data_IF_774467885297
#
_entry.id   IF_774467885297
#
_cell.length_a   1.000
_cell.length_b   1.000
_cell.length_c   1.000
_cell.angle_alpha   90.00
_cell.angle_beta   90.00
_cell.angle_gamma   90.00
#
_symmetry.space_group_name_H-M   'P 1'
#
loop_
_entity.id
_entity.type
_entity.pdbx_description
1 polymer ?
#
# COMPACT_ATOMS: atom_id res chain seq x y z
N UNK A 1 -17.98 -20.64 6.43
CA UNK A 1 -17.38 -19.90 5.83
C UNK A 1 -17.28 -18.47 6.59
N UNK A 2 -18.20 -17.71 7.13
CA UNK A 2 -17.94 -17.04 8.40
C UNK A 2 -17.17 -17.44 9.27
N UNK A 3 -17.74 -18.32 9.80
CA UNK A 3 -16.69 -18.89 11.07
C UNK A 3 -15.05 -18.81 10.94
N UNK A 4 -14.63 -19.25 9.37
CA UNK A 4 -13.47 -19.48 9.28
C UNK A 4 -12.71 -18.16 8.97
N UNK A 5 -13.32 -16.60 8.46
CA UNK A 5 -12.69 -15.65 8.21
C UNK A 5 -12.76 -15.12 9.86
N UNK A 6 -13.51 -15.54 10.56
CA UNK A 6 -13.94 -14.98 11.86
C UNK A 6 -12.45 -15.33 13.24
N UNK A 7 -12.21 -16.76 12.47
CA UNK A 7 -11.12 -17.69 12.97
C UNK A 7 -9.66 -16.67 12.49
N UNK A 8 -9.57 -16.70 11.20
CA UNK A 8 -8.31 -15.95 10.85
C UNK A 8 -7.91 -14.39 11.44
N UNK A 9 -9.15 -13.62 11.39
CA UNK A 9 -9.03 -12.29 12.07
C UNK A 9 -8.64 -12.14 13.77
N UNK A 10 -9.61 -13.48 14.13
CA UNK A 10 -8.54 -13.39 15.59
C UNK A 10 -7.73 -13.98 15.70
N UNK A 11 -6.87 -15.00 14.94
CA UNK A 11 -5.60 -15.57 15.03
C UNK A 11 -4.57 -14.18 14.22
N UNK A 12 -5.48 -13.34 13.37
CA UNK A 12 -3.88 -12.58 13.03
C UNK A 12 -4.10 -11.28 13.83
N UNK A 13 -5.08 -10.66 14.96
CA UNK A 13 -5.58 -9.38 15.20
C UNK A 13 -4.55 -8.44 15.82
N UNK A 14 -3.23 -9.56 16.19
CA UNK A 14 -2.22 -8.27 16.98
C UNK A 14 -1.39 -8.25 15.76
N UNK A 15 -0.96 -9.09 14.93
CA UNK A 15 -0.43 -8.76 13.25
C UNK A 15 -1.04 -7.59 12.46
N UNK A 16 -2.09 -7.85 12.46
CA UNK A 16 -3.57 -6.71 11.80
C UNK A 16 -3.11 -5.18 12.48
N UNK A 17 -3.08 -5.41 13.68
CA UNK A 17 -2.69 -4.05 14.64
C UNK A 17 -1.63 -3.16 14.88
N UNK A 18 -0.68 -4.46 14.90
CA UNK A 18 0.69 -3.95 14.45
C UNK A 18 1.01 -3.14 13.51
N UNK A 19 0.20 -3.74 12.29
CA UNK A 19 0.89 -3.12 11.13
C UNK A 19 -0.13 -1.34 10.71
N UNK A 20 -1.43 -2.16 11.07
CA UNK A 20 -2.59 -0.74 10.34
C UNK A 20 -2.20 0.20 11.79
N UNK A 21 -2.00 0.38 12.46
CA UNK A 21 -2.53 1.12 13.41
C UNK A 21 -0.83 2.62 13.15
N UNK A 22 0.49 1.57 13.13
CA UNK A 22 1.45 2.57 13.22
C UNK A 22 1.43 3.54 11.55
N UNK A 23 0.82 2.25 10.42
CA UNK A 23 0.87 2.84 9.36
C UNK A 23 -0.36 3.85 8.78
N UNK A 24 -1.54 3.90 9.64
CA UNK A 24 -2.34 4.94 9.60
C UNK A 24 -2.21 6.08 10.24
N UNK A 25 -1.40 5.80 11.54
CA UNK A 25 -0.63 7.19 12.33
C UNK A 25 0.21 8.00 11.02
N UNK A 26 0.74 6.88 10.64
CA UNK A 26 1.55 7.73 9.90
C UNK A 26 1.10 8.54 8.61
N UNK A 27 0.07 7.72 7.88
CA UNK A 27 -0.71 9.32 6.98
C UNK A 27 -1.65 9.93 7.79
N UNK A 28 -2.30 9.90 9.01
CA UNK A 28 -2.58 11.03 9.54
C UNK A 28 -2.15 11.97 9.95
N UNK A 29 -0.42 11.49 10.46
CA UNK A 29 -0.23 12.85 10.86
C UNK A 29 1.03 13.57 10.32
N UNK A 30 1.15 12.99 9.08
CA UNK A 30 2.46 14.45 7.97
C UNK A 30 1.38 15.69 7.86
N UNK A 31 0.36 15.18 7.61
CA UNK A 31 -0.37 16.95 7.40
C UNK A 31 0.07 17.94 8.03
N UNK A 32 -0.15 17.76 9.10
CA UNK A 32 -0.09 18.46 10.37
C UNK A 32 1.55 18.31 10.99
N UNK A 33 1.94 17.69 10.27
CA UNK A 33 3.81 18.14 11.13
C UNK A 33 4.14 19.01 9.67
N UNK A 34 3.32 19.35 8.63
CA UNK A 34 3.99 19.95 7.43
C UNK A 34 3.62 21.37 7.45
N UNK A 35 2.19 21.17 8.18
CA UNK A 35 1.66 22.38 8.14
C UNK A 35 2.21 23.47 9.19
N UNK A 36 2.84 22.66 10.38
CA UNK A 36 3.10 22.99 11.68
C UNK A 36 4.61 23.92 11.27
N UNK A 37 5.41 23.06 10.50
CA UNK A 37 6.85 23.23 9.96
C UNK A 37 6.80 24.71 8.96
N UNK A 38 5.64 24.30 8.14
CA UNK A 38 5.91 25.24 6.78
C UNK A 38 4.86 25.74 6.87
N UNK A 39 4.46 27.13 7.37
CA UNK A 39 3.57 27.76 7.82
C UNK A 39 2.91 29.14 6.46
N UNK A 40 4.06 29.44 5.12
CA UNK A 40 3.77 30.40 4.46
C UNK A 40 4.17 29.98 3.11
N UNK A 41 3.45 30.53 2.14
CA UNK A 41 4.39 30.13 0.51
C UNK A 41 5.50 30.11 0.43
N UNK A 42 6.06 30.90 1.01
CA UNK A 42 8.00 31.18 1.17
C UNK A 42 8.28 29.91 1.24
N UNK A 43 8.06 29.38 2.67
CA UNK A 43 8.65 28.33 3.19
C UNK A 43 8.22 27.36 2.26
N UNK A 44 7.15 27.14 2.07
CA UNK A 44 6.77 25.72 1.20
C UNK A 44 7.92 25.86 -0.51
N UNK A 45 7.74 27.03 -1.16
CA UNK A 45 8.57 27.40 -2.30
C UNK A 45 9.99 26.97 -1.83
N UNK A 46 10.85 27.28 -1.01
CA UNK A 46 11.98 26.97 -0.85
C UNK A 46 12.72 25.47 -0.58
N UNK A 47 11.67 24.69 0.27
CA UNK A 47 11.69 23.57 0.32
C UNK A 47 11.55 22.29 -0.74
N UNK A 48 10.63 23.39 -1.92
CA UNK A 48 10.24 22.51 -3.48
C UNK A 48 11.74 22.58 -4.09
N UNK A 49 12.02 23.79 -4.01
CA UNK A 49 13.39 24.06 -4.55
C UNK A 49 14.52 23.47 -4.03
N UNK A 50 14.83 23.33 -2.74
CA UNK A 50 16.05 22.22 -2.16
C UNK A 50 15.55 20.57 -2.50
N UNK A 51 14.44 20.36 -2.65
CA UNK A 51 14.26 18.88 -3.10
C UNK A 51 14.19 18.58 -4.37
N UNK A 52 14.04 19.30 -5.37
CA UNK A 52 14.36 19.38 -7.01
C UNK A 52 15.03 19.48 -6.90
N UNK A 53 16.77 19.67 -6.39
CA UNK A 53 17.86 19.45 -6.97
C UNK A 53 18.48 18.10 -6.38
N UNK A 54 17.59 17.09 -5.40
CA UNK A 54 17.87 15.89 -4.86
C UNK A 54 17.64 15.18 -5.65
N UNK A 55 18.54 14.07 -6.52
CA UNK A 55 18.56 13.40 -7.27
C UNK A 55 18.27 12.10 -6.47
N UNK A 56 18.94 12.09 -5.26
CA UNK A 56 18.23 11.05 -3.94
C UNK A 56 16.98 10.74 -3.59
N UNK A 57 16.09 12.09 -3.76
CA UNK A 57 14.65 12.06 -3.62
C UNK A 57 13.72 11.64 -4.73
N UNK A 58 13.95 12.15 -5.98
CA UNK A 58 13.57 11.59 -7.07
C UNK A 58 13.72 9.76 -7.40
N UNK A 59 14.67 9.19 -6.91
CA UNK A 59 14.81 7.93 -7.07
C UNK A 59 14.21 7.11 -5.97
N UNK A 60 13.93 7.79 -4.81
CA UNK A 60 13.17 7.16 -3.67
C UNK A 60 11.49 7.56 -3.46
N UNK A 61 11.23 8.57 -3.70
CA UNK A 61 9.91 9.34 -3.78
C UNK A 61 9.24 9.45 -5.94
N UNK A 62 10.23 9.65 -6.45
CA UNK A 62 10.18 10.16 -7.91
C UNK A 62 9.95 11.37 -7.90
N UNK A 63 9.32 11.76 -8.87
CA UNK A 63 9.30 13.50 -9.46
C UNK A 63 8.50 14.40 -8.66
N UNK A 64 9.38 15.32 -8.06
CA UNK A 64 7.73 16.00 -7.33
C UNK A 64 6.69 16.18 -7.77
N UNK A 65 5.67 16.24 -7.03
CA UNK A 65 4.08 16.48 -7.79
C UNK A 65 4.23 18.32 -7.85
N UNK A 66 3.51 18.91 -9.04
CA UNK A 66 2.73 19.80 -9.39
C UNK A 66 0.98 19.62 -9.33
N UNK A 67 0.39 20.49 -8.60
CA UNK A 67 0.97 21.84 -7.88
C UNK A 67 1.48 21.25 -6.67
N UNK A 68 2.23 21.98 -6.08
CA UNK A 68 3.54 21.94 -4.77
C UNK A 68 2.52 21.99 -3.77
N UNK A 69 1.73 21.27 -2.89
CA UNK A 69 0.90 21.89 -1.88
C UNK A 69 0.74 21.03 -0.75
N UNK A 70 0.37 20.58 0.54
CA UNK A 70 0.48 20.02 1.64
C UNK A 70 0.09 18.32 1.21
N UNK A 71 -1.61 18.63 0.74
CA UNK A 71 -1.97 17.27 0.13
C UNK A 71 -1.14 16.31 -0.77
N UNK A 72 -0.73 17.17 -1.73
CA UNK A 72 0.14 15.99 -3.25
C UNK A 72 1.82 16.03 -2.15
N UNK A 73 2.19 16.84 -1.48
CA UNK A 73 3.57 16.83 -0.62
C UNK A 73 3.25 15.53 0.35
N UNK A 74 2.44 15.19 1.01
CA UNK A 74 2.12 14.04 1.71
C UNK A 74 1.76 13.16 1.01
N UNK A 75 0.59 12.83 0.11
CA UNK A 75 0.57 11.76 -0.81
C UNK A 75 2.21 11.58 -1.41
N UNK A 76 3.11 12.39 -2.16
CA UNK A 76 4.27 12.11 -2.48
C UNK A 76 5.07 11.25 -1.81
N UNK A 77 5.32 11.96 -0.43
CA UNK A 77 6.19 11.17 0.72
C UNK A 77 5.49 9.89 1.23
N UNK A 78 4.55 10.00 1.72
CA UNK A 78 3.76 8.72 2.38
C UNK A 78 3.82 7.62 2.06
N UNK A 79 3.14 7.71 0.42
CA UNK A 79 2.81 6.82 -0.31
C UNK A 79 4.31 5.77 -1.00
N UNK A 80 5.12 6.44 -1.05
CA UNK A 80 6.66 5.95 -0.81
C UNK A 80 7.36 5.19 -0.21
N UNK A 81 7.00 5.65 0.83
CA UNK A 81 6.89 4.55 2.26
C UNK A 81 6.14 3.55 2.90
N UNK A 82 4.83 4.35 3.20
CA UNK A 82 3.51 3.20 3.47
C UNK A 82 3.30 2.81 2.30
N UNK A 83 3.59 2.43 1.13
CA UNK A 83 2.95 1.46 0.11
C UNK A 83 4.13 0.58 0.05
N UNK A 84 5.47 0.29 0.09
CA UNK A 84 6.15 -0.86 0.64
C UNK A 84 5.81 -1.38 1.89
N UNK A 85 5.55 -0.70 3.12
CA UNK A 85 5.10 -1.61 3.89
C UNK A 85 4.10 -1.70 4.57
N UNK A 86 2.90 -1.33 3.22
CA UNK A 86 1.60 -1.76 3.27
C UNK A 86 2.13 -2.85 2.39
N UNK A 87 2.42 -2.93 1.12
CA UNK A 87 2.43 -4.69 0.30
C UNK A 87 3.23 -5.70 0.77
N UNK A 88 4.15 -5.19 2.03
CA UNK A 88 5.07 -6.23 2.85
C UNK A 88 3.77 -6.66 3.63
N UNK A 89 3.11 -6.04 4.31
CA UNK A 89 1.84 -6.33 4.96
C UNK A 89 1.06 -7.46 4.46
N UNK A 90 0.61 -6.87 3.36
CA UNK A 90 0.02 -8.21 2.71
C UNK A 90 0.74 -9.09 2.09
N UNK A 91 1.48 -9.17 1.79
CA UNK A 91 2.76 -10.21 1.67
C UNK A 91 2.46 -11.62 2.64
N UNK A 92 2.90 -10.53 3.68
CA UNK A 92 3.44 -11.85 5.05
C UNK A 92 1.65 -12.06 5.32
N UNK A 93 0.87 -11.14 5.29
CA UNK A 93 -0.18 -11.62 5.56
C UNK A 93 -1.17 -12.65 4.97
N UNK A 94 -1.04 -12.86 3.11
CA UNK A 94 -1.33 -13.49 2.53
C UNK A 94 -0.92 -15.34 2.43
N UNK A 95 1.02 -14.97 3.13
CA UNK A 95 1.46 -16.15 3.05
C UNK A 95 1.72 -16.98 4.15
N UNK A 96 0.44 -16.38 5.39
CA UNK A 96 0.33 -16.50 6.52
C UNK A 96 -1.03 -17.54 6.64
N UNK A 97 -1.80 -16.80 6.19
CA UNK A 97 -3.49 -17.18 5.93
C UNK A 97 -3.37 -18.32 4.72
N UNK A 98 -2.89 -18.59 3.92
CA UNK A 98 -2.49 -19.84 2.99
C UNK A 98 -1.30 -21.01 3.44
N UNK A 99 -0.01 -20.55 2.61
CA UNK A 99 0.85 -21.58 2.96
C UNK A 99 1.34 -22.33 4.69
N UNK A 100 1.15 -20.55 5.24
CA UNK A 100 1.26 -20.89 6.84
C UNK A 100 0.13 -22.44 7.47
N UNK A 101 -0.66 -22.01 7.09
CA UNK A 101 -1.60 -23.10 7.70
C UNK A 101 -1.69 -24.14 7.23
N UNK A 102 -0.78 -24.76 6.49
CA UNK A 102 -0.84 -25.65 5.95
C UNK A 102 0.49 -26.42 6.46
N UNK A 103 1.34 -24.90 6.60
CA UNK A 103 2.80 -26.02 7.13
C UNK A 103 2.75 -26.40 8.64
N UNK A 104 1.73 -25.45 9.55
CA UNK A 104 1.54 -25.46 10.90
C UNK A 104 0.50 -26.60 11.20
N UNK A 105 -0.06 -27.38 10.20
CA UNK A 105 -0.78 -28.65 10.66
C UNK A 105 -2.15 -27.96 10.74
N UNK A 106 -2.66 -26.97 11.09
CA UNK A 106 -4.29 -26.53 10.52
C UNK A 106 -4.53 -26.27 9.55
N UNK A 107 -4.36 -26.84 8.42
CA UNK A 107 -5.49 -26.89 7.45
C UNK A 107 -5.89 -28.40 7.35
N UNK A 108 -4.92 -29.65 7.82
CA UNK A 108 -5.12 -31.19 8.71
C UNK A 108 -6.29 -30.80 9.20
N UNK A 109 -6.17 -30.32 10.42
CA UNK A 109 -6.91 -30.22 11.30
C UNK A 109 -8.23 -29.52 11.11
N UNK A 110 -9.01 -28.56 10.13
CA UNK A 110 -9.79 -28.15 9.84
C UNK A 110 -10.69 -28.48 8.52
N UNK A 111 -9.49 -29.76 8.07
CA UNK A 111 -10.41 -30.55 7.00
C UNK A 111 -10.81 -31.79 7.40
N UNK A 112 -9.99 -32.33 8.81
CA UNK A 112 -10.70 -33.63 9.33
C UNK A 112 -12.03 -33.19 10.02
N UNK A 113 -12.24 -31.84 10.67
CA UNK A 113 -13.49 -31.42 10.85
C UNK A 113 -14.78 -31.07 9.61
N UNK A 114 -14.42 -31.89 8.42
CA UNK A 114 -14.90 -31.48 7.25
C UNK A 114 -15.14 -30.08 6.55
N UNK A 115 -14.04 -29.09 6.40
CA UNK A 115 -13.92 -28.59 5.32
C UNK A 115 -13.05 -28.73 4.84
N UNK A 116 -13.62 -28.54 3.51
CA UNK A 116 -12.91 -28.84 2.36
C UNK A 116 -11.88 -27.62 1.95
N UNK A 117 -10.28 -27.68 1.29
CA UNK A 117 -9.51 -27.61 0.77
C UNK A 117 -9.77 -25.97 -0.10
N UNK A 118 -10.98 -26.30 -1.14
CA UNK A 118 -11.28 -24.67 -1.16
C UNK A 118 -12.35 -24.27 -0.36
N UNK A 119 -12.57 -24.23 0.90
CA UNK A 119 -13.07 -23.19 1.70
C UNK A 119 -12.24 -22.73 2.25
N UNK A 120 -11.20 -23.34 2.32
CA UNK A 120 -9.62 -22.67 3.15
C UNK A 120 -8.82 -21.77 2.31
N UNK A 121 -9.04 -22.03 0.98
CA UNK A 121 -8.39 -20.91 0.21
C UNK A 121 -9.55 -19.51 -0.09
N UNK A 122 -10.50 -20.07 -0.20
CA UNK A 122 -11.57 -18.84 -0.45
C UNK A 122 -11.80 -18.21 0.89
N UNK A 123 -11.37 -18.43 1.75
CA UNK A 123 -11.12 -18.08 3.35
C UNK A 123 -9.95 -17.26 3.28
N UNK A 124 -8.80 -17.58 2.89
CA UNK A 124 -7.70 -17.07 2.64
C UNK A 124 -7.97 -15.79 1.72
N UNK A 125 -7.93 -15.96 1.01
CA UNK A 125 -8.69 -14.83 -0.39
C UNK A 125 -9.61 -13.61 -0.06
N UNK A 126 -10.31 -14.07 0.82
CA UNK A 126 -11.55 -13.30 1.51
C UNK A 126 -10.91 -12.03 2.82
N UNK A 127 -9.87 -13.27 3.37
CA UNK A 127 -9.33 -12.10 4.49
C UNK A 127 -7.85 -11.43 4.21
N UNK A 128 -7.60 -11.48 3.00
CA UNK A 128 -6.78 -10.57 2.29
C UNK A 128 -7.18 -9.55 1.55
N UNK A 129 -8.53 -9.71 1.32
CA UNK A 129 -9.65 -8.83 -0.21
C UNK A 129 -9.65 -8.04 1.38
N UNK A 130 -10.33 -8.39 2.29
CA UNK A 130 -10.88 -7.41 3.26
C UNK A 130 -10.07 -6.22 4.04
N UNK A 131 -9.21 -7.47 4.75
CA UNK A 131 -7.63 -6.69 5.11
C UNK A 131 -6.46 -5.24 4.20
N UNK A 132 -6.92 -5.80 2.82
CA UNK A 132 -6.53 -5.02 1.90
C UNK A 132 -7.23 -3.40 1.80
N UNK A 133 -9.49 -3.81 1.70
CA UNK A 133 -9.92 -2.73 1.35
C UNK A 133 -10.30 -1.83 3.03
N UNK A 134 -9.89 -2.53 3.83
CA UNK A 134 -9.91 -2.05 5.32
C UNK A 134 -8.28 -0.80 5.34
N UNK A 135 -7.41 -1.46 5.13
CA UNK A 135 -6.39 -0.57 4.94
C UNK A 135 -6.48 0.92 3.92
N UNK A 136 -7.07 0.25 3.09
CA UNK A 136 -7.69 1.46 1.96
C UNK A 136 -8.45 2.43 2.10
N UNK A 137 -9.46 2.41 3.04
CA UNK A 137 -10.36 3.24 3.73
C UNK A 137 -9.70 3.61 4.76
N UNK A 138 -8.61 2.97 5.65
CA UNK A 138 -8.10 3.92 6.63
C UNK A 138 -6.95 4.80 5.96
N UNK A 139 -6.48 4.71 5.21
CA UNK A 139 -5.54 5.87 4.19
C UNK A 139 -6.79 7.03 3.52
N UNK A 140 -7.94 5.96 3.00
CA UNK A 140 -8.34 7.47 2.89
C UNK A 140 -9.33 8.23 4.10
N UNK A 141 -9.55 7.62 4.77
CA UNK A 141 -10.50 8.71 6.29
C UNK A 141 -9.10 9.32 6.57
N UNK A 142 -7.73 8.62 7.01
CA UNK A 142 -6.47 9.91 6.98
C UNK A 142 -6.14 11.32 6.57
N UNK A 143 -6.31 10.50 5.66
CA UNK A 143 -6.08 12.00 4.03
C UNK A 143 -7.31 13.40 4.70
N UNK A 144 -8.47 12.39 4.46
CA UNK A 144 -9.97 13.06 4.36
C UNK A 144 -9.66 14.11 5.95
N UNK A 145 -9.93 13.51 6.62
CA UNK A 145 -9.78 13.99 8.37
C UNK A 145 -9.01 15.10 8.36
N UNK A 146 -7.70 15.38 7.61
CA UNK A 146 -7.06 16.40 7.32
C UNK A 146 -7.26 17.93 6.88
N UNK A 147 -8.84 17.54 5.95
CA UNK A 147 -9.39 18.40 5.14
C UNK A 147 -9.73 20.13 6.07
N UNK A 148 -9.49 19.91 7.49
CA UNK A 148 -9.16 21.34 8.14
C UNK A 148 -8.23 21.81 8.13
N UNK A 149 -6.25 21.31 7.55
CA UNK A 149 -5.59 22.02 8.09
C UNK A 149 -5.71 22.97 6.48
N UNK A 150 -5.79 21.81 5.05
CA UNK A 150 -6.18 22.72 3.72
C UNK A 150 -6.86 21.93 3.10
N UNK A 151 -8.00 22.99 2.19
CA UNK A 151 -8.51 22.72 1.13
C UNK A 151 -8.18 21.89 -0.03
N UNK A 152 -7.08 21.93 0.14
CA UNK A 152 -6.29 20.61 -1.00
C UNK A 152 -6.25 19.04 -0.41
N UNK A 153 -6.92 18.42 0.48
CA UNK A 153 -7.02 17.55 0.94
C UNK A 153 -8.78 17.53 0.65
N UNK A 154 -9.28 16.77 -0.59
CA UNK A 154 -10.35 16.60 -1.50
C UNK A 154 -10.53 15.45 -0.96
N UNK A 155 -12.21 15.80 -0.80
CA UNK A 155 -12.52 13.82 -0.88
C UNK A 155 -12.13 12.64 -1.71
N UNK A 156 -12.12 13.52 -3.16
CA UNK A 156 -11.73 12.51 -4.43
C UNK A 156 -10.10 12.20 -4.69
N UNK A 157 -9.41 12.87 -4.04
CA UNK A 157 -8.11 12.70 -3.72
C UNK A 157 -7.69 11.33 -2.71
N UNK A 158 -8.16 11.53 -1.23
CA UNK A 158 -8.17 10.85 -0.64
C UNK A 158 -8.80 9.29 -1.12
N UNK A 159 -10.13 9.27 -1.66
CA UNK A 159 -10.48 8.25 -2.07
C UNK A 159 -9.06 7.56 -3.02
N UNK A 160 -9.19 8.28 -4.23
CA UNK A 160 -8.14 7.48 -5.25
C UNK A 160 -7.25 7.07 -4.30
N UNK A 161 -5.83 7.86 -3.07
CA UNK A 161 -5.04 7.35 -2.82
C UNK A 161 -5.65 6.14 -1.94
N UNK A 162 -5.95 6.05 -1.25
CA UNK A 162 -7.21 4.92 -0.31
C UNK A 162 -7.12 3.66 -1.72
N UNK A 163 -7.57 4.01 -2.41
CA UNK A 163 -8.22 2.86 -3.91
C UNK A 163 -6.47 1.85 -3.70
N UNK A 164 -5.73 3.18 -4.79
CA UNK A 164 -4.31 2.63 -4.77
C UNK A 164 -3.49 2.13 -3.51
N UNK A 165 -4.00 2.38 -2.69
CA UNK A 165 -3.30 1.63 -1.02
C UNK A 165 -3.90 0.25 -1.12
N UNK A 166 -5.36 0.16 -1.52
CA UNK A 166 -6.08 -1.24 -1.47
C UNK A 166 -5.27 -1.65 -2.43
N UNK A 167 -5.66 -1.89 -3.54
CA UNK A 167 -4.92 -2.54 -4.89
C UNK A 167 -3.70 -3.11 -4.56
N UNK A 168 -2.46 -2.00 -4.12
CA UNK A 168 -1.13 -2.81 -4.17
C UNK A 168 -1.25 -3.94 -2.87
N UNK A 169 -1.70 -3.57 -2.05
CA UNK A 169 -1.78 -4.26 -1.04
C UNK A 169 -2.16 -5.67 -1.22
N UNK A 170 -3.42 -5.53 -1.78
CA UNK A 170 -4.27 -7.10 -2.48
C UNK A 170 -3.50 -7.48 -3.24
N UNK A 171 -2.85 -7.25 -4.13
CA UNK A 171 -1.78 -7.06 -5.49
C UNK A 171 -0.74 -8.33 -4.51
N UNK A 172 -0.31 -7.68 -3.79
CA UNK A 172 0.65 -8.74 -3.23
C UNK A 172 0.57 -9.69 -2.44
N UNK A 173 -0.65 -9.28 -1.40
CA UNK A 173 -1.19 -10.67 -0.80
C UNK A 173 -1.49 -11.74 -1.16
N UNK A 174 -2.35 -11.12 -2.70
CA UNK A 174 -2.62 -12.65 -3.61
C UNK A 174 -1.77 -12.88 -4.57
N UNK A 175 -0.53 -12.35 -4.61
CA UNK A 175 0.80 -13.10 -5.00
C UNK A 175 1.27 -13.52 -3.99
N UNK A 176 0.93 -13.68 -2.77
CA UNK A 176 1.94 -14.69 -1.90
C UNK A 176 1.08 -15.93 -1.55
N UNK A 177 -0.26 -15.61 -1.94
CA UNK A 177 -1.09 -16.63 -1.67
C UNK A 177 -0.78 -17.55 -3.23
N UNK A 178 -0.73 -17.39 -4.27
CA UNK A 178 -0.37 -17.63 -5.22
C UNK A 178 1.34 -17.96 -5.27
N UNK A 179 1.84 -17.54 -4.98
CA UNK A 179 3.43 -18.16 -4.93
C UNK A 179 3.33 -19.40 -3.62
N UNK A 180 2.24 -19.40 -2.50
CA UNK A 180 1.83 -20.38 -1.51
C UNK A 180 1.88 -21.99 -2.21
N UNK A 181 0.94 -21.78 -3.54
CA UNK A 181 0.79 -22.61 -3.88
C UNK A 181 1.65 -23.18 -4.95
N UNK A 182 2.72 -22.57 -5.65
CA UNK A 182 3.67 -22.89 -6.42
C UNK A 182 4.88 -23.32 -5.75
N UNK A 183 4.98 -22.37 -4.58
CA UNK A 183 6.56 -23.52 -3.95
C UNK A 183 5.72 -24.15 -2.86
N UNK A 184 6.83 -25.21 -2.33
CA UNK A 184 6.71 -26.19 -1.22
C UNK A 184 7.20 -25.89 -0.03
N UNK A 185 7.20 -24.63 0.37
CA UNK A 185 7.48 -23.96 1.58
C UNK A 185 6.51 -22.58 1.62
N UNK A 186 6.11 -21.54 2.95
CA UNK A 186 6.33 -20.52 3.29
C UNK A 186 7.38 -19.32 2.80
N UNK A 187 8.75 -19.77 3.55
CA UNK A 187 9.93 -19.26 3.32
C UNK A 187 9.94 -18.74 1.67
N UNK A 188 9.96 -19.88 0.81
CA UNK A 188 9.85 -19.62 -0.43
C UNK A 188 9.13 -18.96 -1.11
N UNK A 189 7.59 -18.81 -0.70
CA UNK A 189 6.92 -18.39 -1.34
C UNK A 189 6.82 -16.62 -1.00
N UNK A 190 7.06 -16.46 0.35
CA UNK A 190 7.53 -15.37 0.84
C UNK A 190 9.00 -14.35 0.02
N UNK A 191 10.11 -15.21 -0.30
CA UNK A 191 10.94 -14.95 -0.83
C UNK A 191 10.64 -14.30 -2.42
N UNK A 192 10.17 -15.60 -3.26
CA UNK A 192 9.39 -15.14 -4.00
C UNK A 192 8.88 -13.90 -4.25
N UNK A 193 8.03 -13.65 -3.53
CA UNK A 193 6.84 -12.34 -3.55
C UNK A 193 7.52 -11.14 -2.87
N UNK A 194 8.65 -11.21 -2.04
CA UNK A 194 9.59 -9.70 -1.90
C UNK A 194 10.45 -9.58 -3.45
N UNK A 195 10.91 -11.04 -3.93
CA UNK A 195 11.42 -10.32 -5.29
C UNK A 195 10.65 -9.69 -5.96
N UNK A 196 9.86 -10.05 -6.53
CA UNK A 196 8.70 -9.58 -7.34
C UNK A 196 8.40 -7.72 -7.13
N UNK A 197 8.26 -7.66 -5.08
CA UNK A 197 8.39 -6.10 -4.88
C UNK A 197 9.81 -5.41 -4.72
N UNK A 198 10.84 -6.23 -4.87
CA UNK A 198 11.89 -5.48 -4.91
C UNK A 198 12.02 -4.93 -6.81
N UNK A 199 12.10 -5.79 -7.73
CA UNK A 199 11.99 -5.74 -8.75
C UNK A 199 10.64 -4.82 -9.41
N UNK A 200 9.36 -5.22 -8.83
CA UNK A 200 8.08 -3.72 -9.03
C UNK A 200 9.04 -2.56 -8.96
N UNK A 201 9.37 -2.26 -7.54
CA UNK A 201 9.61 -1.35 -7.20
C UNK A 201 10.81 -0.71 -8.02
N UNK A 202 12.14 -1.57 -8.37
CA UNK A 202 12.93 -1.24 -9.14
C UNK A 202 12.49 -0.54 -10.43
N UNK A 203 11.68 -1.29 -11.24
CA UNK A 203 11.08 -0.79 -12.31
C UNK A 203 10.48 0.74 -12.33
N UNK A 204 9.83 0.59 -11.07
CA UNK A 204 9.14 2.23 -10.39
C UNK A 204 10.02 3.07 -11.07
N UNK A 205 11.56 2.58 -10.00
CA UNK A 205 12.65 3.84 -10.17
C UNK A 205 13.22 4.29 -11.49
N UNK A 206 13.27 3.04 -12.52
CA UNK A 206 13.56 3.51 -13.75
C UNK A 206 13.04 4.45 -14.32
N UNK A 207 11.45 3.68 -14.62
CA UNK A 207 10.60 4.75 -15.00
C UNK A 207 10.34 6.17 -14.06
N UNK A 208 10.44 6.56 -13.41
CA UNK A 208 10.42 8.14 -12.88
C UNK A 208 12.10 9.06 -13.30
N UNK A 209 13.28 7.99 -13.00
CA UNK A 209 14.69 8.49 -13.37
C UNK A 209 14.86 9.21 -15.06
N UNK A 210 14.17 8.17 -16.21
CA UNK A 210 14.42 7.92 -17.25
C UNK A 210 13.21 8.42 -18.16
N UNK A 211 12.41 8.78 -17.34
CA UNK A 211 11.47 10.05 -17.62
C UNK A 211 10.27 8.73 -18.65
N UNK A 212 10.25 7.44 -18.28
CA UNK A 212 9.45 6.68 -19.01
C UNK A 212 8.24 6.08 -18.61
N UNK A 213 6.86 6.87 -18.37
CA UNK A 213 5.77 6.95 -18.59
C UNK A 213 4.62 5.76 -18.46
N UNK A 214 5.39 4.87 -19.80
CA UNK A 214 4.81 3.46 -20.13
C UNK A 214 5.21 2.42 -18.98
N UNK A 215 6.19 2.34 -18.31
CA UNK A 215 7.17 1.33 -17.25
C UNK A 215 6.08 1.36 -16.03
N UNK A 216 5.44 2.41 -15.40
CA UNK A 216 4.68 2.96 -14.53
C UNK A 216 3.51 1.90 -14.96
N UNK A 217 2.91 1.35 -15.86
CA UNK A 217 1.88 0.47 -15.69
C UNK A 217 2.28 -0.94 -15.85
N UNK A 218 3.71 -1.37 -16.07
CA UNK A 218 3.94 -2.46 -15.51
C UNK A 218 4.08 -2.95 -14.14
N UNK A 219 4.47 -2.03 -12.98
CA UNK A 219 4.14 -2.07 -11.96
C UNK A 219 3.02 -1.85 -11.02
N UNK A 220 2.96 -2.58 -9.99
CA UNK A 220 1.68 -2.15 -8.90
C UNK A 220 2.19 -0.17 -8.04
N UNK A 221 3.75 -0.48 -7.66
CA UNK A 221 4.27 0.68 -7.81
C UNK A 221 3.99 2.18 -8.59
N UNK A 222 3.75 1.94 -9.82
CA UNK A 222 3.49 2.91 -11.08
C UNK A 222 2.01 3.69 -10.79
N UNK A 223 1.09 2.36 -10.34
CA UNK A 223 -0.50 2.58 -11.09
C UNK A 223 -1.05 3.54 -10.22
N UNK A 224 -0.57 4.53 -8.83
CA UNK A 224 -0.04 5.75 -8.22
C UNK A 224 -0.40 6.62 -9.00
N UNK A 225 0.87 6.70 -9.83
CA UNK A 225 1.26 7.84 -10.83
C UNK A 225 0.18 7.83 -12.11
N UNK A 226 0.20 6.78 -12.23
CA UNK A 226 -1.22 7.00 -13.33
C UNK A 226 -2.73 7.45 -12.87
N UNK A 227 -3.11 7.39 -11.64
CA UNK A 227 -4.25 7.69 -11.11
C UNK A 227 -4.28 9.00 -10.64
N UNK A 228 -3.04 10.06 -10.36
CA UNK A 228 -2.65 10.87 -9.91
C UNK A 228 -3.73 11.43 -8.79
N UNK A 229 -3.97 11.18 -7.59
CA UNK A 229 -4.97 10.80 -6.31
C UNK A 229 -4.63 12.47 -6.17
N UNK A 230 -4.16 13.81 -6.77
CA UNK A 230 -3.90 14.92 -6.48
C UNK A 230 -4.70 15.69 -6.77
N UNK A 231 -5.86 15.09 -7.48
CA UNK A 231 -6.54 16.25 -8.38
C UNK A 231 -6.31 17.31 -9.34
N UNK A 232 -4.98 16.98 -9.78
CA UNK A 232 -5.10 18.04 -11.22
C UNK A 232 -5.45 17.15 -12.51
N UNK A 233 -6.77 17.83 -12.59
CA UNK A 233 -7.90 17.69 -13.68
C UNK A 233 -6.96 18.69 -14.50
N UNK A 234 -5.81 18.09 -14.72
CA UNK A 234 -5.08 18.99 -16.21
C UNK A 234 -5.10 17.75 -17.10
N UNK A 235 -6.14 18.35 -18.60
CA UNK A 235 -6.35 17.82 -19.61
C UNK A 235 -4.84 18.13 -20.04
N UNK A 236 -4.06 16.85 -20.67
CA UNK A 236 -3.03 17.03 -21.92
C UNK A 236 -3.39 17.65 -22.81
N UNK A 237 -2.27 19.17 -22.87
CA UNK A 237 -2.35 19.82 -24.23
C UNK A 237 -1.41 19.20 -24.84
#
# INVERSE_FOLDING_TARGET
MLNLIQIHLRTHRFFLLAWLTPLTLFFASMPSAYSNSYTDAESLAKVREQMSNSFGLVVIYGKIPEPFNYATWTVWETTSWGFILAAIMGLLLGSSVSRGLEESGQAELLQSNGLSAGELRRAALTVTILTSVLWGMLVAVSLWANAGISNDFTASGSLLTGYSAFLLTCFFGLLAILAGEAFGSVRAARQASLLVLLVSFGVRIVADVYDRPWLHWLTPFGWIRVVKPSGTTGCPQ
#
